data_IF_079050637243
#
_entry.id   IF_079050637243
#
_cell.length_a   1.000
_cell.length_b   1.000
_cell.length_c   1.000
_cell.angle_alpha   90.00
_cell.angle_beta   90.00
_cell.angle_gamma   90.00
#
_symmetry.space_group_name_H-M   'P 1'
#
loop_
_entity.id
_entity.type
_entity.pdbx_description
1 polymer ?
#
# COMPACT_ATOMS: atom_id res chain seq x y z
N UNK A 1 17.92 -24.38 -22.73
CA UNK A 1 18.88 -23.19 -22.53
C UNK A 1 18.58 -22.52 -22.07
N UNK A 2 17.28 -22.16 -21.60
CA UNK A 2 16.85 -20.94 -21.14
C UNK A 2 17.43 -21.22 -19.26
N UNK A 3 17.03 -22.29 -19.07
CA UNK A 3 17.06 -22.96 -17.22
C UNK A 3 18.96 -23.03 -17.30
N UNK A 4 19.83 -23.16 -18.16
CA UNK A 4 21.43 -23.44 -18.34
C UNK A 4 21.56 -21.71 -17.37
N UNK A 5 20.94 -20.67 -17.85
CA UNK A 5 21.20 -19.20 -17.30
C UNK A 5 20.81 -18.93 -16.14
N UNK A 6 19.52 -19.48 -15.44
CA UNK A 6 19.16 -19.47 -14.22
C UNK A 6 19.62 -20.12 -13.11
N UNK A 7 20.23 -21.70 -13.36
CA UNK A 7 20.31 -22.23 -12.20
C UNK A 7 22.26 -22.19 -12.58
N UNK A 8 22.73 -21.62 -11.39
CA UNK A 8 24.14 -21.86 -11.02
C UNK A 8 25.20 -20.84 -11.60
N UNK A 9 24.50 -19.63 -11.82
CA UNK A 9 25.12 -18.48 -11.66
C UNK A 9 25.61 -18.12 -10.52
N UNK A 10 27.10 -17.66 -9.97
CA UNK A 10 27.18 -17.30 -8.54
C UNK A 10 26.26 -15.82 -8.88
N UNK A 11 25.39 -15.32 -10.30
CA UNK A 11 25.18 -13.66 -9.84
C UNK A 11 23.95 -13.59 -9.50
N UNK A 12 23.02 -14.86 -8.97
CA UNK A 12 21.64 -14.35 -8.72
C UNK A 12 21.73 -14.32 -7.05
N UNK A 13 22.72 -15.32 -6.65
CA UNK A 13 22.59 -15.33 -4.78
C UNK A 13 23.48 -14.72 -4.15
N UNK A 14 22.75 -13.27 -4.17
CA UNK A 14 23.40 -12.44 -2.99
C UNK A 14 23.02 -12.50 -1.75
N UNK A 15 23.32 -13.77 -1.12
CA UNK A 15 23.36 -13.90 0.19
C UNK A 15 24.37 -13.22 1.00
N UNK A 16 23.21 -11.81 1.76
CA UNK A 16 24.08 -11.04 3.37
C UNK A 16 24.18 -12.50 4.20
N UNK A 17 25.43 -12.80 4.50
CA UNK A 17 25.59 -14.16 5.73
C UNK A 17 25.75 -12.96 6.68
N UNK A 18 24.41 -13.02 7.80
CA UNK A 18 24.08 -12.54 8.74
C UNK A 18 23.68 -13.78 9.78
N UNK A 19 24.74 -14.04 10.69
CA UNK A 19 23.76 -15.60 11.13
C UNK A 19 23.24 -15.23 12.35
N UNK A 20 23.79 -14.29 13.15
CA UNK A 20 23.13 -13.76 14.09
C UNK A 20 22.34 -13.07 14.33
N UNK A 21 21.55 -12.72 13.41
CA UNK A 21 20.33 -12.08 13.15
C UNK A 21 19.18 -11.52 13.71
N UNK A 22 18.81 -10.36 14.33
CA UNK A 22 18.23 -10.23 15.24
C UNK A 22 16.28 -9.59 14.82
N UNK A 23 16.37 -9.28 13.60
CA UNK A 23 15.10 -8.87 13.11
C UNK A 23 13.82 -9.50 13.19
N UNK A 24 14.36 -11.18 13.41
CA UNK A 24 13.12 -12.27 13.44
C UNK A 24 12.46 -11.51 14.85
N UNK A 25 13.18 -11.24 15.50
CA UNK A 25 12.48 -11.26 17.36
C UNK A 25 12.17 -10.60 17.32
N UNK A 26 12.41 -8.73 16.78
CA UNK A 26 11.42 -7.84 16.49
C UNK A 26 10.33 -8.02 16.68
N UNK A 27 9.50 -6.76 17.48
CA UNK A 27 8.46 -6.30 17.29
C UNK A 27 8.36 -4.74 16.56
N UNK A 28 7.19 -4.38 15.43
CA UNK A 28 7.04 -3.32 15.34
C UNK A 28 6.52 -3.06 16.41
N UNK A 29 6.43 -1.56 16.97
CA UNK A 29 5.56 -0.98 18.34
C UNK A 29 5.49 0.42 17.78
N UNK A 30 5.62 1.09 16.95
CA UNK A 30 5.43 2.56 16.07
C UNK A 30 4.97 2.63 15.06
N UNK A 31 4.82 3.78 14.71
CA UNK A 31 4.62 3.93 12.68
C UNK A 31 5.65 4.22 12.62
N UNK A 32 6.50 3.83 11.20
CA UNK A 32 7.82 5.17 10.32
C UNK A 32 7.19 6.28 10.18
N UNK A 33 8.12 7.01 10.09
CA UNK A 33 8.28 8.14 9.31
C UNK A 33 7.59 7.73 7.65
N UNK A 34 6.73 8.20 7.59
CA UNK A 34 5.51 8.04 6.62
C UNK A 34 6.30 9.30 5.09
N UNK A 35 6.60 8.87 4.37
CA UNK A 35 7.18 10.02 3.09
C UNK A 35 6.56 9.38 1.53
N UNK A 36 5.84 10.00 1.41
CA UNK A 36 4.86 10.19 0.06
C UNK A 36 5.97 10.37 -1.15
N UNK A 37 6.21 9.41 -2.20
CA UNK A 37 6.89 9.58 -3.77
C UNK A 37 5.97 9.84 -5.09
N UNK A 38 4.45 10.04 -4.21
CA UNK A 38 3.22 9.68 -5.56
C UNK A 38 3.33 10.44 -6.26
N UNK A 39 3.97 12.06 -5.89
CA UNK A 39 4.12 13.06 -6.72
C UNK A 39 5.32 13.56 -7.61
N UNK A 40 6.24 12.25 -7.71
CA UNK A 40 7.28 12.14 -8.32
C UNK A 40 7.94 11.21 -8.91
N UNK A 41 8.09 9.99 -8.18
CA UNK A 41 8.27 8.33 -8.62
C UNK A 41 7.14 7.88 -8.79
N UNK A 42 6.15 8.27 -8.66
CA UNK A 42 4.18 7.37 -9.04
C UNK A 42 4.23 8.17 -9.91
N UNK A 43 4.31 9.90 -10.32
CA UNK A 43 4.00 10.93 -11.47
C UNK A 43 5.21 10.33 -12.44
N UNK A 44 6.16 9.99 -12.52
CA UNK A 44 7.37 9.70 -13.36
C UNK A 44 6.42 8.64 -14.31
N UNK A 45 5.87 7.64 -13.08
CA UNK A 45 5.57 5.99 -14.54
C UNK A 45 4.44 6.84 -14.84
N UNK A 46 3.56 7.52 -14.63
CA UNK A 46 2.16 7.53 -15.03
C UNK A 46 2.38 7.96 -17.11
N UNK A 47 1.36 6.80 -17.89
CA UNK A 47 1.44 7.03 -19.16
C UNK A 47 1.18 8.52 -19.51
N UNK A 48 0.47 9.27 -18.55
CA UNK A 48 0.03 10.83 -18.55
C UNK A 48 0.15 11.44 -17.24
N UNK A 49 1.73 12.44 -17.36
CA UNK A 49 1.59 12.58 -16.02
C UNK A 49 0.65 13.73 -15.35
N UNK A 50 0.65 13.64 -14.13
CA UNK A 50 -0.04 14.58 -13.92
C UNK A 50 -0.27 15.92 -14.17
N UNK A 51 -0.87 17.09 -14.18
CA UNK A 51 -1.15 17.93 -14.43
C UNK A 51 -0.82 19.20 -13.21
N UNK A 52 -0.51 20.10 -12.99
CA UNK A 52 -0.22 21.07 -11.91
C UNK A 52 -1.20 21.00 -11.13
N UNK A 53 -2.81 21.15 -11.43
CA UNK A 53 -3.73 20.94 -10.71
C UNK A 53 -4.12 19.65 -9.82
N UNK A 54 -3.87 18.84 -10.91
CA UNK A 54 -3.73 17.50 -10.89
C UNK A 54 -2.69 16.79 -8.93
N UNK A 55 -1.37 17.70 -9.77
CA UNK A 55 -0.65 17.62 -8.57
C UNK A 55 -1.00 18.19 -7.06
N UNK A 56 -1.70 19.35 -7.49
CA UNK A 56 -2.01 20.10 -6.43
C UNK A 56 -3.47 19.64 -5.27
N UNK A 57 -4.12 18.94 -6.30
CA UNK A 57 -5.21 18.05 -5.33
C UNK A 57 -4.78 16.78 -5.09
N UNK A 58 -3.74 16.30 -5.76
CA UNK A 58 -3.04 15.01 -5.00
C UNK A 58 -2.24 15.25 -3.88
N UNK A 59 -1.76 16.50 -3.73
CA UNK A 59 -0.65 16.95 -2.73
C UNK A 59 -2.01 17.35 -1.15
N UNK A 60 -2.79 17.72 -1.75
CA UNK A 60 -3.92 18.08 -0.69
C UNK A 60 -4.40 17.06 -0.08
N UNK A 61 -4.83 15.77 -1.12
CA UNK A 61 -5.02 14.75 -0.35
C UNK A 61 -3.84 13.71 0.32
N UNK A 62 -2.73 14.00 -0.11
CA UNK A 62 -1.74 13.20 0.87
C UNK A 62 -1.65 13.99 2.24
N UNK A 63 -1.32 15.63 2.28
CA UNK A 63 -1.64 16.42 3.40
C UNK A 63 -2.94 15.86 3.95
N UNK A 64 -4.12 15.48 3.70
CA UNK A 64 -5.23 15.15 4.46
C UNK A 64 -5.37 13.83 5.15
N UNK A 65 -4.61 12.91 4.34
CA UNK A 65 -4.50 11.57 5.05
C UNK A 65 -3.00 11.28 6.21
N UNK A 66 -2.61 12.52 6.53
CA UNK A 66 -1.56 12.87 7.14
C UNK A 66 -0.22 12.96 6.70
N UNK A 67 0.37 12.63 5.74
CA UNK A 67 1.83 12.80 5.43
C UNK A 67 2.27 13.71 5.64
N UNK A 68 3.41 14.09 6.76
CA UNK A 68 3.97 15.10 7.12
C UNK A 68 5.67 15.11 5.79
N UNK A 69 6.55 14.56 5.12
CA UNK A 69 7.10 14.19 4.10
C UNK A 69 6.71 14.15 2.97
N UNK A 70 6.61 14.75 1.43
CA UNK A 70 5.75 14.22 0.47
C UNK A 70 7.35 15.12 -0.35
N UNK A 71 7.48 14.39 -1.46
CA UNK A 71 8.17 14.25 -2.55
C UNK A 71 7.91 14.65 -3.77
N UNK A 72 7.91 15.96 -3.60
CA UNK A 72 7.06 16.89 -4.77
C UNK A 72 7.33 16.92 -6.05
N UNK A 73 8.65 16.11 -6.64
CA UNK A 73 8.93 16.30 -7.70
C UNK A 73 10.76 16.47 -7.86
N UNK A 74 10.66 16.63 -9.26
CA UNK A 74 12.30 16.70 -9.34
C UNK A 74 12.33 18.44 -10.41
N UNK A 75 12.68 19.30 -9.42
CA UNK A 75 12.24 20.50 -10.19
C UNK A 75 13.45 20.61 -11.21
N UNK A 76 14.40 20.41 -10.87
CA UNK A 76 15.67 20.74 -12.10
C UNK A 76 15.71 19.48 -13.79
N UNK A 77 14.18 19.14 -13.62
CA UNK A 77 13.95 17.88 -14.74
C UNK A 77 13.10 19.06 -15.50
N UNK A 78 12.54 19.61 -15.04
CA UNK A 78 11.35 20.47 -16.45
C UNK A 78 10.67 21.74 -15.62
N UNK A 79 10.09 22.39 -16.38
CA UNK A 79 10.18 23.83 -15.62
C UNK A 79 8.02 23.40 -15.01
N UNK A 80 7.70 22.30 -15.56
CA UNK A 80 6.34 21.72 -15.15
C UNK A 80 6.60 21.37 -13.85
N UNK A 81 7.47 20.73 -12.93
CA UNK A 81 8.07 20.42 -11.93
C UNK A 81 8.79 21.51 -11.13
N UNK A 82 9.27 22.45 -11.59
CA UNK A 82 9.63 23.77 -11.20
C UNK A 82 8.59 24.59 -10.31
N UNK A 83 7.41 24.83 -11.63
CA UNK A 83 6.60 25.80 -11.44
C UNK A 83 5.38 25.35 -10.64
N UNK A 84 5.11 23.74 -10.27
CA UNK A 84 4.69 23.04 -9.11
C UNK A 84 5.06 23.50 -7.66
N UNK A 85 6.14 23.61 -7.62
CA UNK A 85 7.08 24.14 -6.29
C UNK A 85 6.57 25.61 -5.99
N UNK A 86 6.87 26.19 -7.23
CA UNK A 86 6.53 27.26 -6.87
C UNK A 86 5.34 27.70 -6.70
N UNK A 87 4.30 27.71 -7.32
CA UNK A 87 2.53 27.21 -6.64
C UNK A 87 2.58 27.24 -5.72
N UNK A 88 3.22 25.99 -5.19
CA UNK A 88 2.92 25.47 -3.42
C UNK A 88 3.21 26.66 -2.92
N UNK A 89 4.24 27.21 -2.77
CA UNK A 89 5.10 28.44 -1.85
C UNK A 89 4.69 29.75 -2.33
N UNK A 90 4.13 29.95 -3.64
CA UNK A 90 3.15 31.58 -4.02
C UNK A 90 1.83 31.71 -3.51
N UNK A 91 0.96 30.51 -3.56
CA UNK A 91 -0.34 30.53 -2.91
C UNK A 91 -0.66 29.98 -2.01
N UNK A 92 1.01 29.55 -0.67
CA UNK A 92 1.10 29.11 0.64
C UNK A 92 0.21 27.90 0.83
N UNK A 93 0.16 26.82 0.06
CA UNK A 93 -0.31 25.14 0.12
C UNK A 93 0.26 24.67 0.95
N UNK A 94 1.31 25.17 2.00
CA UNK A 94 2.39 23.90 2.48
C UNK A 94 1.77 24.59 3.79
N UNK A 95 1.57 23.48 4.40
CA UNK A 95 0.88 23.67 6.15
C UNK A 95 2.18 23.34 6.99
N UNK A 96 2.85 24.54 7.50
CA UNK A 96 3.53 24.42 8.80
C UNK A 96 4.26 23.00 9.60
N UNK A 97 3.45 21.93 9.34
CA UNK A 97 3.70 20.84 9.64
C UNK A 97 4.01 19.78 8.75
N UNK A 98 4.11 20.32 7.39
CA UNK A 98 4.52 19.16 5.96
C UNK A 98 5.96 19.78 5.85
N UNK A 99 6.67 18.86 5.26
CA UNK A 99 8.02 19.24 4.76
C UNK A 99 8.30 18.89 3.26
N UNK A 100 8.49 19.71 2.43
CA UNK A 100 8.72 19.56 0.98
C UNK A 100 9.92 18.46 0.93
N UNK A 101 10.11 17.16 0.04
CA UNK A 101 11.07 16.45 -0.60
C UNK A 101 11.06 17.06 -1.75
N UNK A 102 12.41 17.27 -2.64
CA UNK A 102 13.07 17.47 -3.95
C UNK A 102 13.88 16.53 -4.48
N UNK A 103 13.78 15.55 -5.56
CA UNK A 103 14.70 15.33 -5.76
C UNK A 103 15.52 15.68 -6.34
N UNK A 104 17.30 15.55 -6.43
CA UNK A 104 18.09 15.89 -7.57
C UNK A 104 18.96 15.12 -7.60
N UNK A 105 19.93 14.80 -8.91
CA UNK A 105 20.77 14.00 -9.26
C UNK A 105 22.64 15.00 -9.02
N UNK A 106 23.40 14.25 -8.49
CA UNK A 106 24.80 14.88 -7.79
C UNK A 106 25.51 15.57 -9.53
N UNK A 107 24.66 16.48 -9.90
CA UNK A 107 24.95 17.43 -10.93
C UNK A 107 25.50 18.78 -10.33
N UNK A 108 26.00 19.52 -11.10
CA UNK A 108 26.03 21.16 -10.12
C UNK A 108 24.83 22.01 -10.46
N UNK A 109 24.97 21.99 -11.98
CA UNK A 109 23.44 22.44 -12.56
C UNK A 109 22.46 22.36 -12.18
N UNK A 110 21.88 20.69 -11.98
CA UNK A 110 20.67 20.47 -11.54
C UNK A 110 20.53 20.60 -10.10
N UNK A 111 21.14 20.68 -8.58
CA UNK A 111 21.67 21.07 -7.72
C UNK A 111 21.25 22.77 -7.98
N UNK A 112 22.28 23.51 -8.13
CA UNK A 112 21.78 25.24 -8.05
C UNK A 112 20.09 25.27 -8.87
N UNK A 113 19.52 24.88 -9.32
CA UNK A 113 18.34 24.80 -9.92
C UNK A 113 17.36 24.43 -9.20
N UNK A 114 17.64 23.23 -8.02
CA UNK A 114 16.78 22.50 -7.08
C UNK A 114 16.54 24.02 -6.10
N UNK A 115 17.93 24.49 -5.67
CA UNK A 115 17.91 25.27 -4.65
C UNK A 115 17.17 26.87 -5.22
N UNK A 116 17.04 26.77 -5.67
CA UNK A 116 16.03 28.32 -6.86
C UNK A 116 14.38 27.89 -6.02
N UNK A 117 14.22 26.83 -6.58
CA UNK A 117 13.23 26.55 -6.54
C UNK A 117 12.80 26.39 -5.59
N UNK A 118 13.36 26.15 -4.32
CA UNK A 118 12.84 26.28 -2.95
C UNK A 118 13.08 27.45 -1.84
N UNK A 119 13.29 29.01 -2.72
CA UNK A 119 13.22 29.81 -2.36
C UNK A 119 11.58 29.92 -1.87
N UNK A 120 11.69 30.69 -0.09
CA UNK A 120 10.62 31.03 0.33
C UNK A 120 10.25 29.50 1.26
N UNK A 121 10.16 28.15 0.34
CA UNK A 121 10.01 26.81 1.74
C UNK A 121 10.73 27.41 2.96
N UNK A 122 9.78 27.20 3.66
CA UNK A 122 9.91 27.02 5.61
C UNK A 122 10.78 25.31 5.83
N UNK A 123 10.45 24.66 5.28
CA UNK A 123 10.86 23.28 5.44
C UNK A 123 11.11 22.53 4.11
N UNK A 124 12.29 21.92 3.75
CA UNK A 124 12.50 21.29 2.82
C UNK A 124 13.59 20.02 3.01
N UNK A 125 13.57 19.05 2.47
CA UNK A 125 14.50 17.49 2.48
C UNK A 125 15.09 17.74 0.68
N UNK A 126 16.74 18.15 0.34
CA UNK A 126 16.77 18.07 -0.76
C UNK A 126 17.63 16.40 -0.17
N UNK A 127 17.04 16.08 -1.90
CA UNK A 127 17.27 14.16 -2.21
C UNK A 127 18.16 13.90 -3.04
N UNK A 128 19.44 14.04 -2.69
CA UNK A 128 20.71 13.80 -3.77
C UNK A 128 20.79 12.36 -3.79
N UNK A 129 21.00 11.59 -4.44
CA UNK A 129 21.36 10.03 -5.48
C UNK A 129 22.27 10.36 -6.59
N UNK A 130 23.25 9.72 -6.61
CA UNK A 130 24.04 8.61 -7.72
C UNK A 130 23.73 7.35 -7.39
N UNK A 131 24.00 6.59 -8.66
CA UNK A 131 23.59 4.80 -8.33
C UNK A 131 25.19 4.32 -8.41
N UNK A 132 24.82 3.23 -7.65
CA UNK A 132 26.07 2.94 -6.63
C UNK A 132 26.23 1.22 -6.96
N UNK A 133 25.64 0.85 -8.03
CA UNK A 133 25.25 -0.99 -8.48
C UNK A 133 26.92 -1.05 -9.09
N UNK A 134 27.44 -2.18 -9.04
CA UNK A 134 28.72 -3.18 -10.20
C UNK A 134 28.10 -2.43 -11.10
N UNK A 135 26.91 -2.83 -11.88
CA UNK A 135 25.89 -2.79 -13.34
C UNK A 135 26.50 -1.47 -13.50
N UNK A 136 25.69 -0.56 -13.07
CA UNK A 136 25.69 0.98 -13.37
C UNK A 136 27.30 1.28 -13.39
N UNK A 137 28.24 1.15 -12.13
CA UNK A 137 29.45 1.51 -12.18
C UNK A 137 30.16 1.30 -13.76
N UNK A 138 29.58 0.15 -13.83
CA UNK A 138 30.69 -0.49 -15.29
C UNK A 138 30.02 0.16 -16.39
N UNK A 139 28.55 0.00 -16.78
CA UNK A 139 28.09 0.00 -17.78
C UNK A 139 27.73 1.37 -18.01
N UNK A 140 27.22 2.52 -16.96
CA UNK A 140 26.15 3.57 -17.25
C UNK A 140 27.47 4.80 -17.11
N UNK A 141 28.29 4.61 -16.23
CA UNK A 141 29.06 5.93 -15.80
C UNK A 141 30.76 5.38 -16.12
N UNK A 142 30.87 4.02 -16.55
CA UNK A 142 32.07 3.74 -16.48
C UNK A 142 33.36 4.47 -15.69
N UNK A 143 33.01 4.28 -14.35
CA UNK A 143 34.01 4.53 -13.05
C UNK A 143 33.97 3.73 -12.52
N UNK A 144 35.40 3.87 -11.66
CA UNK A 144 35.20 3.13 -10.40
C UNK A 144 34.52 3.51 -9.32
N UNK A 145 35.09 2.03 -8.01
CA UNK A 145 33.96 2.97 -6.37
C UNK A 145 34.67 4.25 -6.01
N UNK A 146 35.77 4.64 -6.13
CA UNK A 146 36.46 5.94 -5.18
C UNK A 146 35.60 6.85 -6.54
N UNK A 147 35.68 7.13 -7.48
CA UNK A 147 35.05 7.89 -8.87
C UNK A 147 33.33 7.91 -8.01
N UNK A 148 32.64 6.77 -8.06
CA UNK A 148 31.93 7.05 -7.58
C UNK A 148 31.42 7.43 -6.27
N UNK A 149 31.98 7.17 -5.18
CA UNK A 149 31.68 8.13 -3.90
C UNK A 149 32.13 9.34 -3.62
N UNK A 150 33.35 9.64 -5.13
CA UNK A 150 33.63 11.18 -5.15
C UNK A 150 32.68 12.04 -5.45
N UNK A 151 31.71 11.33 -6.43
CA UNK A 151 30.51 12.34 -6.99
C UNK A 151 29.56 12.31 -5.88
N UNK A 152 29.24 11.54 -5.20
CA UNK A 152 28.68 11.76 -3.97
C UNK A 152 28.92 12.88 -2.95
N UNK A 153 30.00 12.96 -2.39
CA UNK A 153 30.78 13.62 -1.61
C UNK A 153 31.01 15.14 -2.06
N UNK A 154 31.02 15.32 -3.45
CA UNK A 154 31.09 16.76 -4.40
C UNK A 154 29.43 17.12 -4.54
N UNK A 155 28.66 16.41 -4.63
CA UNK A 155 27.66 16.87 -4.88
C UNK A 155 26.90 17.08 -3.33
N UNK A 156 27.58 16.14 -1.63
CA UNK A 156 26.73 16.92 -0.82
C UNK A 156 27.32 18.19 -0.02
N UNK A 157 28.54 17.99 -0.75
CA UNK A 157 29.70 18.84 -0.45
C UNK A 157 28.59 20.61 -1.27
N UNK A 158 28.64 21.14 -2.28
CA UNK A 158 28.18 21.68 -3.12
C UNK A 158 26.32 21.71 -2.22
N UNK A 159 25.39 20.64 -2.25
CA UNK A 159 24.26 21.31 -1.21
C UNK A 159 24.56 21.66 -0.47
N UNK A 160 25.40 21.16 0.72
CA UNK A 160 26.03 21.90 1.92
C UNK A 160 26.09 23.96 1.77
N UNK A 161 27.39 23.97 0.43
CA UNK A 161 27.21 25.40 0.66
C UNK A 161 26.21 26.13 0.29
N UNK A 162 24.91 25.92 -0.75
CA UNK A 162 24.06 25.98 -1.06
C UNK A 162 23.07 26.35 -0.06
N UNK A 163 23.08 25.75 0.91
CA UNK A 163 22.12 26.16 2.50
C UNK A 163 21.95 27.43 2.97
N UNK A 164 23.33 28.27 2.85
CA UNK A 164 23.21 29.33 2.92
C UNK A 164 22.49 30.61 2.02
N UNK A 165 22.45 29.82 0.90
CA UNK A 165 22.20 30.80 0.06
C UNK A 165 20.38 30.87 -0.02
N UNK A 166 19.45 30.15 0.68
CA UNK A 166 18.54 30.62 1.10
C UNK A 166 17.75 30.21 2.49
N UNK A 167 18.01 31.53 3.19
CA UNK A 167 18.58 31.40 4.94
C UNK A 167 17.04 31.20 5.59
N UNK A 168 16.31 31.67 4.70
CA UNK A 168 14.64 31.21 5.46
C UNK A 168 14.33 29.35 5.62
N UNK A 169 14.70 29.05 4.44
CA UNK A 169 14.81 27.39 4.77
C UNK A 169 15.16 26.66 5.28
N UNK A 170 14.56 25.65 6.06
CA UNK A 170 15.10 24.77 7.27
C UNK A 170 15.85 23.49 6.29
N UNK A 171 16.66 22.93 5.75
CA UNK A 171 17.23 22.28 5.14
C UNK A 171 17.40 21.01 5.61
N UNK A 172 17.08 19.82 5.16
CA UNK A 172 17.01 18.25 6.12
C UNK A 172 17.99 17.86 4.89
N UNK A 173 19.21 16.72 4.62
CA UNK A 173 19.78 16.44 3.48
C UNK A 173 19.36 14.58 3.87
N UNK A 174 19.03 14.25 2.69
CA UNK A 174 18.88 13.30 2.09
C UNK A 174 19.62 12.92 1.18
N UNK A 175 20.28 11.38 1.38
CA UNK A 175 21.56 10.65 0.18
C UNK A 175 21.19 9.09 0.39
N UNK A 176 20.77 8.61 -1.53
CA UNK A 176 20.47 7.59 -1.77
C UNK A 176 21.57 6.71 -2.81
N UNK A 177 22.54 6.06 -1.80
CA UNK A 177 22.87 5.09 -2.80
C UNK A 177 22.05 4.15 -4.09
N UNK A 178 21.76 5.19 -4.58
CA UNK A 178 20.69 4.17 -5.81
C UNK A 178 21.10 3.25 -6.09
N UNK A 179 20.17 1.84 -6.50
CA UNK A 179 20.38 0.06 -6.42
C UNK A 179 20.84 -0.08 -5.20
N UNK A 180 20.81 0.13 -4.32
CA UNK A 180 21.42 -0.57 -2.54
C UNK A 180 21.56 -1.72 -2.73
N UNK A 181 19.96 -2.46 -2.79
CA UNK A 181 19.88 -3.87 -2.70
C UNK A 181 20.37 -4.57 -4.13
N UNK A 182 21.05 -4.12 -4.99
CA UNK A 182 22.02 -4.21 -6.05
C UNK A 182 23.75 -3.90 -5.55
N UNK A 183 24.27 -2.96 -4.74
CA UNK A 183 25.42 -2.96 -4.03
C UNK A 183 25.91 -3.50 -3.13
N UNK A 184 27.03 -3.69 -3.41
CA UNK A 184 28.08 -4.53 -2.49
C UNK A 184 27.57 -3.49 -1.07
N UNK A 185 27.08 -4.20 0.19
CA UNK A 185 26.78 -3.55 0.96
C UNK A 185 27.82 -2.67 1.80
N UNK A 186 29.04 -3.22 1.82
CA UNK A 186 30.24 -2.77 2.71
C UNK A 186 30.21 -1.49 1.77
N UNK A 187 30.50 -1.55 0.67
CA UNK A 187 30.63 -0.14 -0.17
C UNK A 187 29.33 0.80 0.13
N UNK A 188 28.46 0.27 0.06
CA UNK A 188 27.35 1.00 0.34
C UNK A 188 27.25 2.60 1.87
N UNK A 189 27.60 1.00 2.68
CA UNK A 189 28.21 2.04 3.72
C UNK A 189 29.25 2.76 4.09
N UNK A 190 30.65 2.67 3.14
CA UNK A 190 31.60 3.51 2.53
C UNK A 190 30.78 4.74 1.95
N UNK A 191 30.15 4.79 1.02
CA UNK A 191 29.81 6.08 0.54
C UNK A 191 29.03 6.59 1.17
N UNK A 192 28.17 5.97 2.07
CA UNK A 192 26.74 7.19 3.03
C UNK A 192 27.98 7.83 4.43
N UNK A 193 29.19 6.63 5.20
CA UNK A 193 29.65 7.43 6.18
C UNK A 193 30.46 8.30 5.50
N UNK A 194 30.97 8.56 4.27
CA UNK A 194 31.62 9.34 3.46
C UNK A 194 30.97 10.69 3.12
N UNK A 195 29.42 10.54 2.97
CA UNK A 195 28.53 11.69 2.45
C UNK A 195 28.02 11.92 4.13
N UNK A 196 28.17 11.29 4.96
CA UNK A 196 27.99 11.75 6.27
C UNK A 196 29.06 12.92 6.79
N UNK A 197 30.34 12.25 6.37
CA UNK A 197 31.19 13.35 6.83
C UNK A 197 31.34 14.67 6.67
N UNK A 198 30.94 14.43 5.08
CA UNK A 198 31.35 15.55 4.71
C UNK A 198 29.65 16.90 4.77
N UNK A 199 28.43 16.32 5.32
CA UNK A 199 27.23 16.88 5.56
C UNK A 199 27.30 17.24 6.66
N UNK A 200 28.41 16.66 7.78
CA UNK A 200 28.48 16.18 9.59
C UNK A 200 26.84 16.28 10.06
N UNK A 201 25.99 15.79 10.05
CA UNK A 201 25.13 15.98 10.38
C UNK A 201 25.05 15.53 12.45
N UNK A 202 24.22 15.99 13.48
CA UNK A 202 23.91 15.70 14.70
C UNK A 202 22.65 15.16 15.25
N UNK A 203 22.92 14.67 16.61
CA UNK A 203 21.76 13.96 16.61
C UNK A 203 20.50 14.42 16.68
N UNK A 204 20.11 15.82 16.31
CA UNK A 204 19.27 17.00 17.05
C UNK A 204 18.53 17.25 14.89
N UNK A 205 19.75 17.22 14.43
CA UNK A 205 20.07 17.30 12.90
C UNK A 205 20.43 16.22 12.57
N UNK A 206 19.39 15.42 12.19
CA UNK A 206 19.65 14.01 11.60
C UNK A 206 19.46 13.94 9.98
N UNK A 207 20.72 13.53 9.40
CA UNK A 207 20.71 12.79 7.76
C UNK A 207 19.58 12.04 7.48
N UNK A 208 19.10 11.93 6.29
CA UNK A 208 18.21 10.75 5.88
C UNK A 208 19.27 9.94 4.78
N UNK A 209 19.50 9.00 5.57
CA UNK A 209 20.50 7.56 4.54
C UNK A 209 18.96 6.90 4.13
N UNK A 210 18.69 7.38 2.87
CA UNK A 210 17.58 6.37 2.31
C UNK A 210 18.04 5.25 1.44
N UNK A 211 17.98 4.22 1.23
CA UNK A 211 18.50 2.56 0.62
C UNK A 211 17.69 1.84 0.16
N UNK A 212 17.69 2.05 -1.68
CA UNK A 212 16.37 1.63 -2.15
C UNK A 212 16.87 0.39 -2.51
N UNK A 213 15.86 -0.52 -2.74
CA UNK A 213 15.34 -1.86 -3.66
C UNK A 213 15.11 -0.93 -4.97
N UNK A 214 16.20 -0.17 -5.56
CA UNK A 214 15.33 0.29 -7.13
C UNK A 214 14.97 -0.67 -7.91
N UNK A 215 15.32 -2.19 -7.70
CA UNK A 215 15.09 -3.39 -8.37
C UNK A 215 14.99 -3.99 -7.14
N UNK A 216 13.84 -4.87 -7.07
CA UNK A 216 13.71 -6.08 -5.90
C UNK A 216 14.35 -7.09 -6.46
N UNK A 217 15.97 -7.56 -6.25
CA UNK A 217 16.83 -8.13 -6.81
C UNK A 217 17.22 -10.17 -5.54
N UNK A 218 16.44 -9.41 -4.77
CA UNK A 218 16.72 -10.38 -3.07
C UNK A 218 15.09 -10.97 -2.83
N UNK A 219 15.13 -11.50 -1.96
CA UNK A 219 14.09 -12.28 -1.02
C UNK A 219 13.82 -10.83 -0.11
N UNK A 220 12.67 -10.93 0.80
CA UNK A 220 12.40 -10.05 1.81
C UNK A 220 13.36 -10.17 3.08
N UNK A 221 13.39 -11.39 3.72
CA UNK A 221 14.63 -11.73 4.74
C UNK A 221 15.83 -11.01 4.10
N UNK A 222 16.30 -11.37 3.01
CA UNK A 222 17.83 -11.27 2.46
C UNK A 222 18.03 -9.52 2.75
N UNK A 223 17.31 -9.00 2.43
CA UNK A 223 17.11 -7.13 2.30
C UNK A 223 16.81 -6.91 3.73
N UNK A 224 15.84 -7.56 4.75
CA UNK A 224 16.31 -7.47 5.86
C UNK A 224 17.79 -7.64 7.03
N UNK A 225 18.16 -8.53 6.19
CA UNK A 225 19.79 -9.02 6.53
C UNK A 225 20.80 -7.96 6.18
N UNK A 226 20.73 -7.44 4.65
CA UNK A 226 21.10 -6.29 4.84
C UNK A 226 21.18 -5.28 5.17
N UNK A 227 19.63 -4.50 5.79
CA UNK A 227 19.44 -3.29 6.28
C UNK A 227 20.00 -3.41 8.03
N UNK A 228 19.57 -4.60 8.41
CA UNK A 228 20.21 -5.05 10.22
C UNK A 228 21.55 -4.50 9.96
N UNK A 229 22.81 -5.35 9.13
CA UNK A 229 23.80 -5.26 8.56
C UNK A 229 24.27 -4.31 8.47
N UNK A 230 23.54 -2.67 7.73
CA UNK A 230 24.10 -2.04 7.30
C UNK A 230 23.94 -0.62 8.86
N UNK A 231 22.63 -1.11 9.35
CA UNK A 231 22.01 -0.57 10.73
C UNK A 231 23.37 -0.63 11.76
N UNK A 232 23.68 -1.75 12.15
CA UNK A 232 25.00 -2.40 13.04
C UNK A 232 25.90 -1.66 12.36
N UNK A 233 27.08 -1.76 11.31
CA UNK A 233 28.05 -0.97 11.27
C UNK A 233 28.01 0.41 10.83
N UNK A 234 26.87 0.73 10.67
CA UNK A 234 26.61 2.43 10.59
C UNK A 234 27.17 2.98 11.83
N UNK A 235 28.82 3.76 11.48
CA UNK A 235 29.10 4.54 12.84
C UNK A 235 28.19 5.78 12.85
N UNK A 236 27.98 6.35 13.88
CA UNK A 236 27.18 7.00 14.57
C UNK A 236 25.71 6.76 14.02
N UNK A 237 25.03 5.65 14.00
CA UNK A 237 23.39 5.90 13.78
C UNK A 237 22.59 6.85 14.07
N UNK A 238 23.01 7.30 15.37
CA UNK A 238 21.89 7.77 15.86
C UNK A 238 21.82 9.03 15.12
N UNK A 239 23.19 9.32 14.00
CA UNK A 239 22.55 10.56 14.03
C UNK A 239 21.83 10.43 12.09
N UNK A 240 21.64 9.15 11.68
CA UNK A 240 20.66 9.29 10.63
C UNK A 240 19.79 8.84 10.89
N UNK A 241 18.85 8.91 10.02
CA UNK A 241 17.42 7.80 9.91
C UNK A 241 17.73 6.99 8.35
N UNK A 242 17.13 6.02 8.81
CA UNK A 242 17.53 4.77 8.11
C UNK A 242 15.80 4.82 7.66
N UNK A 243 15.52 4.93 5.84
CA UNK A 243 14.47 5.56 5.06
C UNK A 243 14.66 4.13 4.22
N UNK A 244 13.69 3.71 3.90
CA UNK A 244 13.52 2.68 2.65
C UNK A 244 12.47 2.76 1.74
N UNK A 245 13.29 2.15 0.52
CA UNK A 245 12.31 2.61 -0.85
C UNK A 245 12.17 1.63 -1.67
N UNK A 246 11.08 0.40 -1.26
CA UNK A 246 11.45 -0.87 -1.80
C UNK A 246 10.40 -0.80 -3.01
N UNK A 247 10.70 -1.31 -4.30
CA UNK A 247 9.97 -1.71 -5.20
C UNK A 247 9.37 -2.92 -5.52
N UNK A 248 8.53 -3.57 -5.97
CA UNK A 248 7.79 -4.86 -6.27
C UNK A 248 7.90 -5.42 -7.32
N UNK A 249 9.25 -6.01 -7.51
CA UNK A 249 9.61 -6.41 -8.64
C UNK A 249 8.85 -8.08 -8.87
N UNK A 250 9.58 -8.48 -7.21
CA UNK A 250 9.25 -9.85 -7.22
C UNK A 250 7.67 -10.11 -6.01
N UNK A 251 6.73 -9.14 -6.58
CA UNK A 251 5.47 -8.69 -5.72
C UNK A 251 5.45 -8.85 -3.91
N UNK A 252 7.16 -8.60 -3.28
CA UNK A 252 7.19 -8.42 -2.13
C UNK A 252 7.52 -7.51 -1.63
N UNK A 253 7.53 -6.12 -2.28
CA UNK A 253 7.65 -4.78 -1.62
C UNK A 253 7.22 -4.64 -0.26
N UNK A 254 6.10 -4.81 -0.08
CA UNK A 254 5.42 -5.12 1.27
C UNK A 254 6.39 -5.75 2.48
N UNK A 255 6.48 -6.76 1.99
CA UNK A 255 6.77 -7.65 2.96
C UNK A 255 8.17 -7.53 3.46
N UNK A 256 9.05 -7.01 2.19
CA UNK A 256 10.42 -6.43 2.23
C UNK A 256 10.70 -5.13 2.86
N UNK A 257 9.94 -4.16 3.22
CA UNK A 257 9.42 -2.88 4.08
C UNK A 257 9.44 -3.37 5.03
N UNK A 258 8.32 -4.24 5.31
CA UNK A 258 8.08 -4.42 7.26
C UNK A 258 9.13 -5.40 7.58
N UNK A 259 9.83 -5.89 7.00
CA UNK A 259 11.27 -6.81 7.57
C UNK A 259 12.59 -5.72 7.83
N UNK A 260 12.17 -4.79 6.98
CA UNK A 260 13.12 -4.05 7.05
C UNK A 260 12.94 -2.77 8.17
N UNK A 261 12.32 -3.08 8.26
CA UNK A 261 11.59 -1.69 9.49
C UNK A 261 11.68 -3.00 11.29
N UNK A 262 11.76 -4.32 11.24
CA UNK A 262 12.54 -5.32 11.99
C UNK A 262 13.63 -5.05 12.14
N UNK A 263 14.16 -4.58 10.64
CA UNK A 263 15.89 -4.78 10.71
C UNK A 263 16.31 -3.35 11.31
N UNK A 264 15.92 -2.39 11.89
CA UNK A 264 15.89 -1.15 12.43
C UNK A 264 16.12 0.22 11.44
N UNK A 265 15.33 0.20 10.45
CA UNK A 265 14.43 1.17 9.74
C UNK A 265 13.49 2.00 10.49
N UNK A 266 13.84 3.52 10.24
CA UNK A 266 13.33 4.00 11.02
C UNK A 266 11.81 5.24 9.91
N UNK A 267 12.26 4.61 8.80
CA UNK A 267 11.50 5.88 7.47
C UNK A 267 10.84 4.89 6.49
N UNK A 268 10.29 5.50 5.81
CA UNK A 268 9.42 4.53 4.54
C UNK A 268 8.82 5.51 3.30
N UNK A 269 9.73 5.62 2.31
CA UNK A 269 9.09 6.37 1.16
C UNK A 269 8.12 5.50 0.11
N UNK A 270 6.82 5.82 -0.28
CA UNK A 270 6.53 4.59 -1.34
C UNK A 270 4.91 5.97 -1.65
N UNK A 271 3.90 4.98 -2.64
CA UNK A 271 3.24 5.46 -2.98
C UNK A 271 1.53 4.63 -2.34
N UNK A 272 0.52 5.58 -2.51
CA UNK A 272 -0.90 5.43 -2.40
C UNK A 272 -1.24 4.12 -3.24
N UNK A 273 -1.93 2.81 -2.51
CA UNK A 273 -1.80 1.95 -3.77
C UNK A 273 -1.03 1.08 -4.56
N UNK A 274 0.63 1.55 -4.42
CA UNK A 274 2.29 1.43 -4.97
C UNK A 274 2.06 1.34 -6.31
N UNK A 275 2.01 2.27 -7.06
CA UNK A 275 1.84 2.93 -8.04
C UNK A 275 3.67 3.46 -8.02
N UNK A 276 4.21 3.35 -9.50
CA UNK A 276 5.09 3.36 -9.68
C UNK A 276 6.00 2.85 -10.53
N UNK A 277 7.19 3.00 -11.25
CA UNK A 277 7.95 1.98 -12.33
C UNK A 277 7.36 1.04 -11.87
N UNK A 278 7.84 -0.01 -13.41
CA UNK A 278 7.68 -0.99 -13.59
C UNK A 278 6.31 -2.29 -13.25
N UNK A 279 6.79 -2.69 -11.68
CA UNK A 279 5.98 -3.19 -11.13
C UNK A 279 5.21 -2.27 -9.81
N UNK A 280 5.86 -1.03 -9.56
CA UNK A 280 5.33 -0.32 -8.37
C UNK A 280 6.26 -0.04 -7.60
N UNK A 281 6.08 0.79 -6.15
CA UNK A 281 6.75 1.20 -5.65
C UNK A 281 6.22 0.20 -4.62
N UNK A 282 6.38 0.39 -3.21
CA UNK A 282 6.16 0.35 -1.65
C UNK A 282 4.52 0.76 -1.60
N UNK A 283 3.40 0.09 -1.40
CA UNK A 283 2.03 0.44 -1.10
C UNK A 283 1.63 0.99 0.40
N UNK A 284 2.09 2.32 0.41
CA UNK A 284 1.57 2.47 2.17
C UNK A 284 0.34 2.54 2.34
N UNK A 285 -0.94 2.19 1.86
CA UNK A 285 -1.92 2.29 2.33
C UNK A 285 -2.04 0.35 2.86
N UNK A 286 -1.30 -0.70 2.57
CA UNK A 286 -1.56 -2.16 2.79
C UNK A 286 -0.32 -1.86 3.82
N UNK A 287 0.72 -1.17 3.67
CA UNK A 287 1.33 -1.37 5.18
C UNK A 287 1.13 -0.75 6.16
N UNK A 288 0.21 0.37 5.75
CA UNK A 288 -0.46 1.73 6.96
C UNK A 288 -1.63 0.81 7.86
N UNK A 289 -2.28 -0.42 7.05
CA UNK A 289 -3.04 -1.07 7.54
C UNK A 289 -2.56 -2.22 8.35
N UNK A 290 -1.44 -2.93 7.24
CA UNK A 290 -0.78 -4.28 8.31
C UNK A 290 -0.73 -4.02 9.58
N UNK A 291 0.21 -2.47 9.56
CA UNK A 291 0.48 -1.99 11.42
C UNK A 291 -0.94 -1.67 12.13
N UNK A 292 -2.03 -1.18 11.90
CA UNK A 292 -2.93 -0.49 12.50
C UNK A 292 -3.41 -2.43 12.72
N UNK A 293 -3.50 -3.41 11.87
CA UNK A 293 -4.41 -5.08 12.14
C UNK A 293 -3.41 -5.34 13.39
N UNK A 294 -1.71 -5.63 13.37
CA UNK A 294 -1.24 -5.49 14.73
C UNK A 294 -1.46 -4.29 15.74
N UNK A 295 -2.44 -3.73 16.01
CA UNK A 295 -2.28 -2.47 16.66
C UNK A 295 -1.18 -1.60 16.50
N UNK A 296 -1.04 -1.16 15.81
CA UNK A 296 0.14 -0.14 15.95
C UNK A 296 -0.59 0.92 14.76
N UNK A 297 -0.97 2.01 15.79
CA UNK A 297 -1.28 3.33 15.10
C UNK A 297 -0.52 3.86 13.93
N UNK A 298 -1.19 3.75 12.61
CA UNK A 298 -0.10 4.16 11.59
C UNK A 298 0.43 5.61 11.46
N UNK A 299 -0.68 6.44 12.21
CA UNK A 299 -0.73 7.60 12.20
C UNK A 299 -1.27 8.52 10.55
N UNK A 300 -1.73 7.79 9.78
CA UNK A 300 -2.15 7.81 8.62
C UNK A 300 -4.15 7.80 8.69
N UNK A 301 -4.42 9.25 8.56
CA UNK A 301 -6.04 8.78 8.13
C UNK A 301 -6.90 8.32 7.29
N UNK A 302 -6.90 6.64 7.41
CA UNK A 302 -7.02 5.84 5.69
C UNK A 302 -8.88 5.59 6.55
N UNK A 303 -9.59 6.18 6.99
CA UNK A 303 -11.12 6.26 7.53
C UNK A 303 -12.16 6.48 5.81
N UNK A 304 -11.50 7.21 5.43
CA UNK A 304 -12.07 7.18 3.81
C UNK A 304 -11.52 6.69 2.84
N UNK A 305 -10.76 5.11 2.80
CA UNK A 305 -10.30 4.87 2.14
C UNK A 305 -11.03 5.05 0.68
N UNK A 306 -12.30 4.82 0.68
CA UNK A 306 -12.85 4.45 -0.81
C UNK A 306 -12.88 6.19 -1.79
N UNK A 307 -12.77 6.80 -0.65
CA UNK A 307 -13.13 8.31 -1.43
C UNK A 307 -11.30 8.76 -1.57
N UNK A 308 -9.65 8.05 -0.73
CA UNK A 308 -9.05 8.26 -1.31
C UNK A 308 -8.46 7.34 -2.79
N UNK A 309 -9.39 6.24 -2.91
CA UNK A 309 -9.29 5.42 -4.12
C UNK A 309 -9.74 5.99 -5.49
N UNK A 310 -10.98 6.73 -4.99
CA UNK A 310 -11.31 7.44 -6.30
C UNK A 310 -10.57 8.89 -6.80
N UNK A 311 -10.13 9.40 -5.74
CA UNK A 311 -9.62 10.58 -6.24
C UNK A 311 -8.22 10.03 -6.92
N UNK A 312 -7.66 9.31 -6.38
CA UNK A 312 -5.97 8.48 -6.92
C UNK A 312 -6.27 7.99 -8.48
N UNK A 313 -7.71 7.13 -8.22
CA UNK A 313 -7.77 6.32 -9.54
C UNK A 313 -8.07 7.73 -10.75
N UNK A 314 -8.99 8.78 -10.56
CA UNK A 314 -9.29 10.26 -11.55
C UNK A 314 -8.01 10.76 -11.39
N UNK A 315 -6.86 10.85 -10.56
CA UNK A 315 -5.87 11.83 -11.47
C UNK A 315 -5.00 11.00 -11.87
N UNK A 316 -4.94 9.45 -11.35
CA UNK A 316 -3.80 9.14 -12.31
C UNK A 316 -4.19 8.24 -12.99
N UNK A 317 -5.47 8.04 -13.68
CA UNK A 317 -6.36 7.39 -14.54
C UNK A 317 -5.38 5.70 -14.32
N UNK A 318 -5.05 5.03 -13.24
CA UNK A 318 -5.00 3.72 -13.09
C UNK A 318 -5.70 3.50 -12.41
N UNK A 319 -6.20 1.93 -12.57
CA UNK A 319 -7.51 1.24 -11.75
C UNK A 319 -6.49 0.62 -10.48
N UNK A 320 -7.03 0.68 -9.31
CA UNK A 320 -6.97 -0.28 -8.41
C UNK A 320 -7.34 -1.70 -8.49
N UNK A 321 -6.83 -2.73 -8.07
CA UNK A 321 -7.00 -4.21 -9.00
C UNK A 321 -8.27 -4.67 -7.51
N UNK A 322 -9.01 -4.78 -8.10
CA UNK A 322 -10.15 -5.98 -7.24
C UNK A 322 -10.15 -6.74 -6.00
N UNK A 323 -8.86 -7.08 -6.04
CA UNK A 323 -8.22 -7.60 -5.09
C UNK A 323 -6.99 -7.30 -4.11
N UNK A 324 -6.93 -6.05 -4.64
CA UNK A 324 -6.04 -5.12 -3.83
C UNK A 324 -6.38 -5.07 -2.37
N UNK A 325 -5.04 -5.39 -1.45
CA UNK A 325 -5.51 -5.43 -0.11
C UNK A 325 -5.98 -4.17 0.75
N UNK A 326 -7.37 -5.09 1.39
CA UNK A 326 -8.12 -3.22 2.22
C UNK A 326 -9.11 -2.84 1.10
N UNK A 327 -8.40 -2.09 -0.11
CA UNK A 327 -8.77 -0.92 -0.99
C UNK A 327 -9.85 -1.79 -2.28
N UNK A 328 -9.69 -2.78 -2.72
CA UNK A 328 -10.16 -3.75 -3.67
C UNK A 328 -11.53 -4.05 -3.43
N UNK A 329 -12.20 -3.86 -4.62
CA UNK A 329 -14.28 -3.87 -4.46
C UNK A 329 -14.30 -5.39 -3.81
N UNK A 330 -13.44 -6.47 -3.92
CA UNK A 330 -14.05 -7.70 -3.78
C UNK A 330 -13.47 -8.23 -2.52
N UNK A 331 -12.87 -7.44 -1.72
CA UNK A 331 -11.98 -7.67 -0.59
C UNK A 331 -12.95 -8.23 0.47
N UNK A 332 -13.72 -6.92 0.62
CA UNK A 332 -15.28 -7.25 1.83
C UNK A 332 -16.02 -7.89 1.16
N UNK A 333 -15.97 -8.84 0.80
CA UNK A 333 -16.72 -9.96 -0.45
C UNK A 333 -16.97 -11.59 0.12
N UNK A 334 -18.05 -12.13 0.66
CA UNK A 334 -17.75 -13.59 0.54
C UNK A 334 -18.78 -14.32 -0.52
N UNK A 335 -17.63 -15.17 -1.30
CA UNK A 335 -18.84 -15.94 -2.24
C UNK A 335 -19.48 -17.44 -1.84
N UNK A 336 -18.78 -17.89 -0.48
CA UNK A 336 -19.46 -19.04 -0.11
C UNK A 336 -20.38 -18.84 1.15
N UNK A 337 -21.20 -19.69 0.96
CA UNK A 337 -22.12 -19.87 1.96
C UNK A 337 -22.00 -19.39 3.10
N UNK A 338 -20.94 -20.75 3.20
CA UNK A 338 -19.81 -20.88 4.68
C UNK A 338 -19.70 -19.73 5.47
N UNK A 339 -19.27 -18.75 4.57
CA UNK A 339 -18.00 -17.87 4.91
C UNK A 339 -18.86 -16.61 5.08
N UNK A 340 -20.28 -16.36 4.72
CA UNK A 340 -21.41 -15.70 4.98
C UNK A 340 -22.11 -15.62 6.14
N UNK A 341 -22.30 -16.38 6.52
CA UNK A 341 -22.92 -17.56 7.69
C UNK A 341 -21.82 -17.18 8.76
N UNK A 342 -20.64 -17.17 8.61
CA UNK A 342 -19.66 -17.16 9.29
C UNK A 342 -19.33 -15.88 10.09
N UNK A 343 -19.64 -14.86 8.96
CA UNK A 343 -18.83 -13.37 9.11
C UNK A 343 -20.00 -13.19 10.17
N UNK A 344 -21.26 -13.43 8.84
CA UNK A 344 -22.40 -12.64 9.79
C UNK A 344 -22.87 -12.70 11.36
N UNK A 345 -22.67 -14.23 11.77
CA UNK A 345 -22.40 -14.55 13.24
C UNK A 345 -21.60 -14.03 14.07
N UNK A 346 -20.32 -13.61 13.61
CA UNK A 346 -19.08 -12.55 13.91
C UNK A 346 -19.51 -11.09 14.16
N UNK A 347 -20.24 -10.91 13.43
CA UNK A 347 -20.84 -9.38 13.34
C UNK A 347 -22.09 -9.25 14.19
N UNK A 348 -23.14 -10.38 14.19
CA UNK A 348 -24.20 -10.04 15.17
C UNK A 348 -23.67 -10.65 16.43
N UNK A 349 -22.34 -11.07 16.88
CA UNK A 349 -21.87 -11.05 18.07
C UNK A 349 -21.43 -10.00 18.72
N UNK A 350 -20.27 -9.13 18.12
CA UNK A 350 -19.84 -7.97 18.27
C UNK A 350 -20.89 -6.66 18.69
N UNK A 351 -21.94 -6.95 17.97
CA UNK A 351 -22.82 -5.79 18.10
C UNK A 351 -23.86 -5.89 19.27
N UNK A 352 -23.74 -6.99 20.47
CA UNK A 352 -23.85 -7.32 21.16
C UNK A 352 -23.08 -7.37 22.26
N UNK A 353 -22.08 -7.16 22.42
CA UNK A 353 -20.51 -7.49 22.99
C UNK A 353 -20.05 -5.54 23.16
N UNK A 354 -19.66 -5.28 24.38
CA UNK A 354 -18.79 -4.33 24.84
C UNK A 354 -17.53 -4.54 24.05
N UNK A 355 -16.93 -4.35 22.86
CA UNK A 355 -16.27 -4.25 22.04
C UNK A 355 -15.26 -3.21 22.30
N UNK A 356 -14.57 -2.32 23.33
CA UNK A 356 -13.89 -1.21 23.64
C UNK A 356 -12.43 -2.01 23.83
N UNK A 357 -11.78 -1.54 23.09
CA UNK A 357 -10.39 -2.73 23.38
C UNK A 357 -9.97 -3.56 23.26
N UNK A 358 -11.54 -4.72 22.33
CA UNK A 358 -11.03 -5.74 22.30
C UNK A 358 -10.76 -6.24 20.78
N UNK A 359 -10.08 -7.33 20.69
CA UNK A 359 -9.17 -7.98 19.28
C UNK A 359 -10.29 -7.84 18.07
N UNK A 360 -10.23 -7.45 17.28
CA UNK A 360 -11.00 -7.93 16.02
C UNK A 360 -10.97 -9.50 15.90
N UNK A 361 -12.15 -9.82 15.83
CA UNK A 361 -12.23 -11.25 15.78
C UNK A 361 -13.70 -11.48 14.95
N UNK A 362 -14.03 -11.04 13.62
CA UNK A 362 -14.69 -11.25 12.58
C UNK A 362 -14.49 -12.65 12.04
N UNK A 363 -14.34 -13.86 11.62
CA UNK A 363 -14.06 -15.29 10.30
C UNK A 363 -13.84 -14.34 8.88
N UNK A 364 -13.11 -14.60 8.64
CA UNK A 364 -12.65 -14.31 7.32
C UNK A 364 -12.46 -12.86 6.71
N UNK A 365 -12.63 -11.86 7.93
CA UNK A 365 -12.26 -10.18 7.76
C UNK A 365 -11.22 -9.83 8.41
N UNK A 366 -9.89 -9.69 7.86
CA UNK A 366 -8.50 -9.16 8.42
C UNK A 366 -8.53 -8.05 9.53
N UNK A 367 -9.65 -6.84 9.04
CA UNK A 367 -10.06 -5.90 9.52
C UNK A 367 -11.45 -5.22 9.41
N UNK A 368 -12.11 -4.84 10.73
CA UNK A 368 -13.83 -4.09 10.58
C UNK A 368 -13.50 -3.12 9.32
N UNK A 369 -14.38 -3.45 8.61
CA UNK A 369 -14.69 -2.61 7.22
C UNK A 369 -15.14 -1.43 7.76
N UNK A 370 -15.75 -0.59 8.32
CA UNK A 370 -15.97 0.42 8.89
C UNK A 370 -15.00 1.40 8.95
N UNK A 371 -14.03 0.93 9.75
CA UNK A 371 -12.71 1.56 10.02
C UNK A 371 -11.60 2.45 9.43
N UNK A 372 -11.90 1.76 7.75
CA UNK A 372 -11.55 2.19 6.47
C UNK A 372 -13.19 2.71 5.79
N UNK A 373 -14.08 3.28 6.21
CA UNK A 373 -14.73 3.21 5.69
C UNK A 373 -15.77 2.89 4.56
N UNK A 374 -15.60 1.08 4.70
CA UNK A 374 -16.53 0.33 4.04
C UNK A 374 -17.05 -0.40 4.55
N UNK A 375 -18.11 -0.91 3.90
CA UNK A 375 -19.28 -1.75 4.35
C UNK A 375 -18.56 -3.17 4.41
N UNK A 376 -19.06 -4.23 5.13
CA UNK A 376 -19.48 -5.59 4.45
C UNK A 376 -20.33 -5.74 3.49
N UNK A 377 -19.92 -6.32 2.10
CA UNK A 377 -21.22 -6.62 1.23
C UNK A 377 -21.61 -7.77 1.01
N UNK A 378 -22.21 -8.37 1.72
CA UNK A 378 -22.41 -9.82 1.34
C UNK A 378 -22.79 -9.79 0.11
N UNK A 379 -22.41 -9.85 -1.24
CA UNK A 379 -22.39 -10.00 -2.69
C UNK A 379 -22.67 -11.11 -3.04
N UNK A 380 -23.93 -12.15 -3.08
CA UNK A 380 -24.51 -13.37 -2.76
C UNK A 380 -24.27 -13.37 -4.16
N UNK A 381 -23.43 -13.72 -5.12
CA UNK A 381 -23.61 -14.60 -6.23
C UNK A 381 -23.64 -15.55 -6.53
N UNK A 382 -25.01 -16.42 -6.72
CA UNK A 382 -25.71 -17.70 -7.18
C UNK A 382 -24.92 -18.34 -8.16
N UNK A 383 -23.77 -19.25 -8.16
CA UNK A 383 -23.44 -19.97 -9.42
C UNK A 383 -23.67 -21.78 -8.95
N UNK A 384 -22.90 -22.39 -10.11
CA UNK A 384 -23.27 -23.93 -9.56
C UNK A 384 -22.58 -24.41 -8.37
N UNK A 385 -21.58 -23.63 -7.46
CA UNK A 385 -21.22 -23.71 -6.42
C UNK A 385 -21.35 -23.25 -5.06
N UNK A 386 -22.54 -21.95 -5.05
CA UNK A 386 -23.33 -21.63 -4.39
C UNK A 386 -23.79 -22.69 -3.01
N UNK A 387 -23.60 -22.07 -1.78
CA UNK A 387 -24.25 -23.32 -0.53
C UNK A 387 -25.75 -22.95 -0.91
N UNK A 388 -26.06 -23.22 -0.12
CA UNK A 388 -27.81 -23.60 0.42
C UNK A 388 -28.08 -22.90 0.96
N UNK A 389 -27.10 -22.06 2.26
CA UNK A 389 -27.27 -20.75 2.73
C UNK A 389 -27.43 -19.23 2.09
N UNK A 390 -26.99 -19.44 0.60
CA UNK A 390 -26.30 -18.21 0.18
C UNK A 390 -27.88 -17.86 -0.51
N UNK A 391 -28.58 -19.21 -1.37
CA UNK A 391 -30.06 -19.23 -1.60
C UNK A 391 -31.24 -18.53 -0.61
N UNK A 392 -31.62 -18.98 0.63
CA UNK A 392 -31.84 -18.41 1.32
C UNK A 392 -31.62 -17.26 1.68
N UNK A 393 -30.71 -16.65 2.03
CA UNK A 393 -30.04 -15.53 2.30
C UNK A 393 -30.84 -14.41 1.46
N UNK A 394 -30.74 -14.81 0.21
CA UNK A 394 -31.28 -13.85 -1.04
C UNK A 394 -32.31 -13.46 -1.16
N UNK A 395 -33.70 -14.47 -0.81
CA UNK A 395 -35.21 -14.75 -0.92
C UNK A 395 -35.34 -14.16 0.80
N UNK A 396 -34.79 -14.13 1.65
CA UNK A 396 -34.65 -13.47 3.05
C UNK A 396 -34.39 -11.94 2.63
N UNK A 397 -33.29 -11.53 2.28
CA UNK A 397 -32.79 -9.93 2.31
C UNK A 397 -34.00 -9.05 0.97
N UNK A 398 -33.91 -10.15 0.28
CA UNK A 398 -34.39 -9.37 -1.27
C UNK A 398 -35.69 -9.21 -1.56
N UNK A 399 -36.59 -10.28 -1.22
CA UNK A 399 -37.52 -10.68 -1.08
C UNK A 399 -38.51 -11.04 0.15
N UNK A 400 -37.93 -11.29 1.22
CA UNK A 400 -38.52 -11.17 2.56
C UNK A 400 -39.48 -12.50 2.77
N UNK A 401 -38.67 -13.25 1.87
CA UNK A 401 -39.04 -15.02 2.12
C UNK A 401 -38.29 -15.67 3.15
N UNK A 402 -38.05 -15.97 4.02
CA UNK A 402 -37.82 -16.80 5.39
C UNK A 402 -38.10 -18.14 5.81
N UNK A 403 -37.62 -18.72 4.96
CA UNK A 403 -37.15 -20.28 4.38
C UNK A 403 -37.44 -20.87 6.00
N UNK A 404 -37.90 -21.86 6.31
CA UNK A 404 -37.66 -22.91 6.89
C UNK A 404 -36.04 -23.55 6.88
N UNK A 405 -35.38 -23.72 8.06
CA UNK A 405 -34.04 -24.42 7.65
C UNK A 405 -33.95 -25.65 6.82
N UNK A 406 -35.27 -26.93 6.74
CA UNK A 406 -35.50 -27.84 6.28
C UNK A 406 -35.72 -27.50 4.75
N UNK A 407 -36.21 -26.63 4.40
CA UNK A 407 -36.24 -26.32 2.82
C UNK A 407 -34.71 -25.76 2.04
N UNK A 408 -33.83 -25.07 2.79
CA UNK A 408 -32.53 -24.66 2.40
C UNK A 408 -31.95 -25.37 1.75
N UNK A 409 -31.42 -26.76 1.96
CA UNK A 409 -30.56 -27.88 1.57
C UNK A 409 -31.39 -28.42 -0.44
N UNK A 410 -32.70 -28.23 -0.44
CA UNK A 410 -33.84 -28.36 -1.57
C UNK A 410 -33.56 -27.51 -2.94
N UNK A 411 -33.89 -26.27 -1.75
CA UNK A 411 -33.91 -24.79 -2.78
C UNK A 411 -33.07 -25.03 -3.10
N UNK A 412 -31.67 -24.45 -2.32
CA UNK A 412 -30.27 -24.42 -3.08
C UNK A 412 -29.54 -25.31 -4.01
N UNK A 413 -30.24 -26.34 -3.96
CA UNK A 413 -30.08 -27.71 -4.95
C UNK A 413 -30.99 -27.21 -6.18
N UNK A 414 -31.93 -26.82 -6.63
CA UNK A 414 -32.94 -26.47 -7.64
C UNK A 414 -32.31 -25.24 -7.97
N UNK A 415 -31.88 -24.29 -7.44
CA UNK A 415 -31.46 -23.21 -7.91
C UNK A 415 -29.71 -22.73 -8.78
N UNK A 416 -29.60 -24.40 -7.76
CA UNK A 416 -27.58 -24.64 -7.95
C UNK A 416 -27.68 -25.16 -9.37
N UNK A 417 -28.95 -26.37 -9.46
CA UNK A 417 -29.11 -26.81 -10.83
C UNK A 417 -29.34 -26.00 -12.28
N UNK A 418 -30.34 -24.68 -11.52
CA UNK A 418 -30.33 -24.03 -13.08
C UNK A 418 -29.34 -23.13 -13.80
N UNK A 419 -28.51 -22.67 -12.33
CA UNK A 419 -27.29 -22.27 -12.60
C UNK A 419 -26.39 -23.05 -13.69
N UNK A 420 -26.21 -24.18 -13.34
CA UNK A 420 -25.30 -25.02 -13.91
C UNK A 420 -25.86 -25.57 -15.12
N UNK A 421 -27.33 -25.66 -16.02
CA UNK A 421 -27.54 -25.71 -16.95
C UNK A 421 -27.66 -24.70 -17.63
N UNK A 422 -27.17 -23.19 -17.02
CA UNK A 422 -27.29 -22.03 -17.87
C UNK A 422 -26.01 -21.59 -17.93
N UNK A 423 -24.81 -22.40 -17.12
CA UNK A 423 -23.75 -21.88 -17.32
C UNK A 423 -23.16 -20.93 -16.91
N UNK A 424 -24.27 -19.58 -16.36
CA UNK A 424 -23.76 -18.74 -15.58
C UNK A 424 -24.44 -18.61 -13.79
N UNK A 425 -24.21 -17.14 -13.32
CA UNK A 425 -24.97 -17.00 -12.14
C UNK A 425 -25.99 -16.38 -12.35
N UNK A 426 -26.53 -16.52 -11.23
CA UNK A 426 -28.13 -15.96 -11.57
C UNK A 426 -28.17 -14.76 -10.86
N UNK A 427 -29.16 -13.80 -11.37
CA UNK A 427 -28.96 -12.58 -10.44
C UNK A 427 -29.98 -12.90 -9.09
N UNK A 428 -30.21 -11.85 -8.17
CA UNK A 428 -31.18 -12.24 -7.18
C UNK A 428 -32.40 -12.34 -7.89
N UNK A 429 -32.93 -11.60 -8.88
CA UNK A 429 -34.19 -12.02 -9.48
C UNK A 429 -34.80 -13.47 -10.35
N UNK A 430 -33.40 -13.47 -10.82
CA UNK A 430 -33.70 -14.85 -11.43
C UNK A 430 -34.08 -15.99 -10.42
N UNK A 431 -33.28 -16.05 -9.03
CA UNK A 431 -33.03 -16.98 -7.84
C UNK A 431 -34.86 -16.75 -7.72
N UNK A 432 -34.97 -16.22 -7.12
CA UNK A 432 -36.93 -15.69 -7.06
C UNK A 432 -37.87 -15.83 -7.59
N UNK A 433 -37.49 -15.93 -9.11
CA UNK A 433 -38.33 -16.70 -10.29
C UNK A 433 -38.36 -18.13 -10.48
N UNK A 434 -36.80 -18.64 -10.33
CA UNK A 434 -36.45 -19.56 -9.85
C UNK A 434 -37.73 -20.47 -8.82
N UNK A 435 -37.25 -19.73 -7.89
CA UNK A 435 -38.28 -20.46 -6.26
C UNK A 435 -40.18 -20.12 -6.51
N UNK A 436 -40.51 -19.15 -7.13
CA UNK A 436 -41.62 -19.04 -7.38
C UNK A 436 -42.11 -20.06 -8.35
N UNK A 437 -41.53 -20.24 -9.28
CA UNK A 437 -41.35 -21.28 -10.01
C UNK A 437 -41.90 -22.87 -9.62
N UNK A 438 -41.00 -23.23 -8.42
CA UNK A 438 -40.60 -24.59 -8.44
C UNK A 438 -41.56 -24.78 -6.87
N UNK A 439 -42.33 -23.65 -6.39
CA UNK A 439 -42.79 -23.90 -5.25
C UNK A 439 -44.00 -22.96 -4.82
N UNK A 440 -44.25 -22.15 -5.26
CA UNK A 440 -45.56 -21.45 -5.49
C UNK A 440 -46.29 -21.22 -6.67
N UNK A 441 -45.73 -21.16 -8.09
CA UNK A 441 -46.71 -21.29 -9.24
C UNK A 441 -47.29 -23.31 -9.35
N UNK A 442 -46.88 -23.99 -8.70
CA UNK A 442 -46.91 -25.28 -9.07
C UNK A 442 -48.24 -25.25 -9.97
N UNK A 443 -48.59 -26.16 -10.95
CA UNK A 443 -49.86 -26.52 -11.59
C UNK A 443 -49.92 -27.58 -11.91
N UNK A 444 -48.55 -29.03 -11.66
CA UNK A 444 -48.11 -29.91 -11.97
C UNK A 444 -47.54 -30.49 -10.76
N UNK A 445 -47.36 -31.87 -10.35
CA UNK A 445 -49.17 -32.75 -10.43
C UNK A 445 -50.04 -32.47 -9.50
N UNK A 446 -50.01 -31.41 -9.21
CA UNK A 446 -51.19 -30.81 -7.98
C UNK A 446 -51.36 -29.46 -8.51
N UNK A 447 -52.57 -28.82 -8.21
CA UNK A 447 -52.45 -27.55 -8.37
C UNK A 447 -53.51 -26.76 -6.90
N UNK A 448 -52.56 -25.85 -6.18
CA UNK A 448 -53.37 -25.64 -4.89
C UNK A 448 -54.42 -24.33 -5.94
N UNK A 449 -55.86 -24.93 -5.61
CA UNK A 449 -56.92 -24.05 -5.82
C UNK A 449 -57.40 -22.91 -4.47
N UNK A 450 -57.32 -23.47 -3.52
CA UNK A 450 -57.49 -22.25 -1.90
C UNK A 450 -56.98 -22.53 -0.84
N UNK A 451 -56.19 -21.28 -0.23
CA UNK A 451 -56.16 -21.67 1.64
C UNK A 451 -57.27 -21.07 2.16
N UNK A 452 -57.40 -21.76 3.04
CA UNK A 452 -58.18 -21.39 4.37
C UNK A 452 -57.27 -21.55 5.49
N UNK A 453 -56.87 -19.97 5.73
CA UNK A 453 -56.08 -19.82 7.26
C UNK A 453 -57.31 -20.19 8.38
N UNK A 454 -56.87 -20.49 9.35
CA UNK A 454 -57.49 -20.43 10.72
C UNK A 454 -56.40 -19.62 11.88
N UNK A 455 -56.41 -18.58 12.48
CA UNK A 455 -55.47 -18.13 13.11
C UNK A 455 -55.57 -18.49 14.34
N UNK A 456 -55.13 -19.42 15.18
CA UNK A 456 -55.22 -19.74 16.73
C UNK A 456 -54.02 -19.23 17.53
N UNK A 457 -54.27 -17.90 17.87
CA UNK A 457 -53.77 -16.86 18.61
C UNK A 457 -53.48 -17.06 19.77
N UNK A 458 -53.25 -18.10 20.08
CA UNK A 458 -53.18 -18.64 21.54
C UNK A 458 -51.70 -20.02 21.37
N UNK A 459 -51.50 -20.38 20.39
CA UNK A 459 -50.96 -21.63 20.47
C UNK A 459 -49.30 -21.24 19.11
N UNK A 460 -50.09 -20.19 18.27
CA UNK A 460 -48.81 -20.45 17.38
C UNK A 460 -48.66 -21.38 16.51
N UNK A 461 -50.14 -22.15 16.09
CA UNK A 461 -49.85 -23.37 15.07
C UNK A 461 -50.93 -22.61 13.76
N UNK A 462 -50.76 -22.60 12.83
CA UNK A 462 -51.53 -22.65 11.60
C UNK A 462 -51.49 -24.17 11.32
N UNK A 463 -52.71 -24.48 11.01
CA UNK A 463 -53.56 -25.46 10.38
C UNK A 463 -53.99 -25.33 8.62
N UNK A 464 -53.55 -26.10 7.48
CA UNK A 464 -53.86 -25.53 6.65
C UNK A 464 -54.71 -26.92 6.29
N UNK A 465 -55.94 -26.64 5.15
CA UNK A 465 -56.90 -27.57 5.51
C UNK A 465 -56.62 -27.50 3.78
#
# INVERSE_FOLDING_TARGET
EMMHCLVGSEMCIRDSDLPDRQWPSRTITHAPIWASVDLRDGNQALATPMTVNEKLEMFELLVKIGCKEIEVGFPSASDTEFNFIRRLVDEKRIPADVTLQVLVQAREHLIRRTFESLDGVSKAIVHLYNSTSPVQRRVTFNKTKDEIKAIAVEGTRLVKSLVETIPGTQIRFQYSPESFSDTEVDYALEVCEAVMAEWAPSKDDKIILNLPATVEVTTPNIHADQIEWFCRNLKERNKAYISLHTHNDRGTGVAATELGLLAGADRVEGTLFGNGERTGNLDIVTVALNLYTQGVDSALDLSELEQIRRIYERITRMTVHDRHPYAGDLVFTAFSGSHQDAIKKGMDLRAKEDTEGMRWEVPYLAIDPEDIGRDYEAIIRINSQSGKGGVAYILERDFGLDLPKAMHPEVGMVVNDTADHGSRELSPQEVHEVFIQEYVNLKAPMELLSIEREDFSQSGEVKVD
#
